data_IF_259806092944
#
_entry.id   IF_259806092944
#
_cell.length_a   1.000
_cell.length_b   1.000
_cell.length_c   1.000
_cell.angle_alpha   90.00
_cell.angle_beta   90.00
_cell.angle_gamma   90.00
#
_symmetry.space_group_name_H-M   'P 1'
#
loop_
_entity.id
_entity.type
_entity.pdbx_description
1 polymer ?
#
# COMPACT_ATOMS: atom_id res chain seq x y z
N UNK A 1 -10.23 53.21 2.41
CA UNK A 1 -11.57 52.53 2.49
C UNK A 1 -10.48 50.99 2.45
N UNK A 2 -11.47 50.18 3.26
CA UNK A 2 -11.26 48.81 3.16
C UNK A 2 -12.20 48.22 3.13
N UNK A 3 -12.51 46.48 2.53
CA UNK A 3 -12.87 45.52 3.16
C UNK A 3 -11.81 44.44 2.73
N UNK A 4 -11.87 43.41 2.73
CA UNK A 4 -12.61 42.67 4.04
C UNK A 4 -11.80 41.52 3.97
N UNK A 5 -11.62 40.60 5.06
CA UNK A 5 -11.04 39.30 5.58
C UNK A 5 -12.44 38.05 5.35
N UNK A 6 -12.39 37.01 4.69
CA UNK A 6 -13.30 35.98 4.76
C UNK A 6 -12.28 34.63 5.57
N UNK A 7 -13.11 34.27 6.75
CA UNK A 7 -12.21 32.82 7.50
C UNK A 7 -13.64 31.96 7.77
N UNK A 8 -13.55 31.22 7.60
CA UNK A 8 -13.59 29.69 8.19
C UNK A 8 -15.06 29.23 8.89
N UNK A 9 -15.75 28.42 8.18
CA UNK A 9 -16.61 27.61 9.44
C UNK A 9 -18.24 26.70 8.80
N UNK A 10 -17.79 25.70 8.80
CA UNK A 10 -19.02 24.53 8.51
C UNK A 10 -19.13 23.57 9.99
N UNK A 11 -19.94 24.03 10.71
CA UNK A 11 -20.11 23.18 11.76
C UNK A 11 -21.89 22.44 11.25
N UNK A 12 -22.13 21.19 11.30
CA UNK A 12 -23.48 20.94 11.67
C UNK A 12 -23.92 20.37 12.93
N UNK A 13 -24.47 21.49 13.27
CA UNK A 13 -25.13 21.29 15.15
C UNK A 13 -26.87 20.44 14.81
N UNK A 14 -26.71 18.77 15.12
CA UNK A 14 -27.38 18.14 16.12
C UNK A 14 -28.89 18.28 15.85
N UNK A 15 -29.85 17.73 15.32
CA UNK A 15 -31.55 17.84 16.12
C UNK A 15 -31.81 16.57 16.73
N UNK A 16 -32.15 16.90 18.14
CA UNK A 16 -33.12 16.09 18.81
C UNK A 16 -34.12 15.61 18.16
N UNK A 17 -34.41 14.26 18.61
CA UNK A 17 -36.06 13.85 18.98
C UNK A 17 -35.98 12.73 19.97
N UNK A 18 -36.53 13.20 21.24
CA UNK A 18 -37.21 12.55 22.00
C UNK A 18 -38.61 12.16 21.88
N UNK A 19 -38.46 10.28 22.56
CA UNK A 19 -40.28 10.22 23.17
C UNK A 19 -40.08 9.12 23.93
N UNK A 20 -40.58 9.18 24.91
CA UNK A 20 -40.57 8.43 26.15
C UNK A 20 -41.80 7.32 26.16
N UNK A 21 -42.22 6.46 26.90
CA UNK A 21 -43.03 5.26 26.99
C UNK A 21 -42.58 3.98 27.86
N UNK A 22 -42.61 4.08 28.91
CA UNK A 22 -43.23 3.59 30.02
C UNK A 22 -44.07 2.13 30.11
N UNK A 23 -43.42 1.39 31.23
CA UNK A 23 -44.23 0.31 31.95
C UNK A 23 -43.99 -1.10 32.10
N UNK A 24 -43.68 -1.33 33.20
CA UNK A 24 -44.20 -2.96 33.66
C UNK A 24 -43.39 -4.24 33.91
N UNK A 25 -42.38 -4.27 34.85
CA UNK A 25 -42.32 -5.52 35.85
C UNK A 25 -42.92 -6.54 35.39
N UNK A 26 -42.26 -7.62 34.99
CA UNK A 26 -42.39 -8.98 36.14
C UNK A 26 -41.11 -9.67 36.33
N UNK A 27 -41.00 -10.11 37.52
CA UNK A 27 -39.85 -11.28 37.96
C UNK A 27 -40.57 -12.40 37.61
N UNK A 28 -39.54 -13.32 37.06
CA UNK A 28 -40.07 -14.53 36.89
C UNK A 28 -38.93 -15.47 36.86
N UNK A 29 -38.31 -16.29 38.34
CA UNK A 29 -37.60 -16.95 37.69
C UNK A 29 -37.40 -18.83 37.04
N UNK A 30 -36.80 -18.91 36.19
CA UNK A 30 -36.09 -20.23 36.26
C UNK A 30 -34.51 -20.59 36.04
N UNK A 31 -33.91 -21.31 36.53
CA UNK A 31 -32.60 -21.74 35.93
C UNK A 31 -32.21 -21.67 34.61
N UNK A 32 -31.00 -21.31 34.23
CA UNK A 32 -30.49 -22.16 33.01
C UNK A 32 -29.09 -21.79 33.72
N UNK A 33 -28.17 -23.28 32.71
CA UNK A 33 -26.65 -23.54 33.04
C UNK A 33 -25.89 -23.03 32.26
N UNK A 34 -25.36 -21.63 32.03
CA UNK A 34 -24.71 -20.84 30.84
C UNK A 34 -23.77 -21.07 30.98
N UNK A 35 -22.97 -22.45 30.55
CA UNK A 35 -21.53 -22.90 30.47
C UNK A 35 -20.94 -21.19 29.46
N UNK A 36 -20.23 -20.78 30.43
CA UNK A 36 -18.81 -19.91 30.51
C UNK A 36 -18.49 -19.99 29.29
N UNK A 37 -18.87 -19.81 27.46
CA UNK A 37 -17.61 -20.20 26.83
C UNK A 37 -16.35 -19.31 27.33
N UNK A 38 -15.37 -19.34 26.79
CA UNK A 38 -13.99 -18.39 26.94
C UNK A 38 -14.03 -17.79 26.32
N UNK A 39 -15.20 -16.43 26.38
CA UNK A 39 -14.89 -15.16 25.71
C UNK A 39 -13.49 -15.12 24.85
N UNK A 40 -13.22 -15.63 23.79
CA UNK A 40 -12.39 -15.12 22.45
C UNK A 40 -11.97 -13.97 23.13
N UNK A 41 -10.87 -13.68 23.44
CA UNK A 41 -10.02 -12.54 23.35
C UNK A 41 -10.08 -12.03 21.96
N UNK A 42 -10.41 -11.34 21.41
CA UNK A 42 -11.05 -10.92 20.08
C UNK A 42 -9.91 -9.69 20.34
N UNK A 43 -8.90 -9.97 19.98
CA UNK A 43 -7.54 -9.23 20.04
C UNK A 43 -7.85 -8.13 18.75
N UNK A 44 -7.97 -6.97 19.05
CA UNK A 44 -8.55 -5.53 18.47
C UNK A 44 -7.21 -5.75 17.29
N UNK A 45 -7.57 -6.44 15.90
CA UNK A 45 -6.51 -5.85 15.25
C UNK A 45 -6.38 -4.30 14.45
N UNK A 46 -4.82 -4.04 14.68
CA UNK A 46 -5.30 -2.60 14.29
C UNK A 46 -5.54 -2.40 13.06
N UNK A 47 -6.44 -1.36 12.67
CA UNK A 47 -6.83 -1.14 11.29
C UNK A 47 -5.70 -0.91 10.68
N UNK A 48 -6.00 -1.98 9.26
CA UNK A 48 -4.81 -1.91 7.99
C UNK A 48 -4.77 -0.85 7.45
N UNK A 49 -3.65 0.24 6.88
CA UNK A 49 -3.76 1.32 6.59
C UNK A 49 -3.88 1.04 5.03
N UNK A 50 -4.27 2.41 4.31
CA UNK A 50 -4.62 2.21 2.78
C UNK A 50 -3.53 2.03 2.07
N UNK A 51 -3.07 1.27 1.21
CA UNK A 51 -1.80 1.10 0.15
C UNK A 51 -1.10 2.71 -0.24
N UNK A 52 -2.61 3.06 -0.74
CA UNK A 52 -2.81 4.61 -0.96
C UNK A 52 -2.30 5.78 -0.44
N UNK A 53 -2.65 5.72 1.39
CA UNK A 53 -2.25 6.23 1.96
C UNK A 53 -0.62 6.15 2.47
N UNK A 54 -0.04 5.05 2.12
CA UNK A 54 0.96 4.72 2.59
C UNK A 54 2.24 4.85 1.22
N UNK A 55 2.01 4.48 0.18
CA UNK A 55 2.43 5.44 -0.98
C UNK A 55 2.46 6.83 -0.55
N UNK A 56 1.52 7.97 -0.46
CA UNK A 56 0.89 9.23 -0.75
C UNK A 56 2.20 9.55 0.13
N UNK A 57 2.40 8.89 1.79
CA UNK A 57 3.67 9.14 2.52
C UNK A 57 4.89 8.89 1.96
N UNK A 58 5.08 7.67 1.39
CA UNK A 58 6.67 7.63 0.74
C UNK A 58 7.07 8.80 -0.30
N UNK A 59 5.76 9.13 -0.96
CA UNK A 59 6.22 10.18 -2.24
C UNK A 59 6.74 11.37 -0.92
N UNK A 60 5.52 11.95 0.11
CA UNK A 60 5.50 12.97 0.69
C UNK A 60 7.04 13.15 1.16
N UNK A 61 7.92 11.84 1.69
CA UNK A 61 9.01 11.86 2.21
C UNK A 61 10.37 12.19 1.43
N UNK A 62 10.27 12.33 0.21
CA UNK A 62 11.24 12.82 -0.77
C UNK A 62 11.90 14.39 -0.76
N UNK A 63 13.29 14.36 -0.98
CA UNK A 63 13.79 15.68 -1.13
C UNK A 63 13.12 16.35 -2.03
N UNK A 64 12.11 16.94 -2.02
CA UNK A 64 11.77 18.27 -3.34
C UNK A 64 10.77 17.23 -3.91
N UNK A 65 9.92 18.31 -4.73
CA UNK A 65 9.11 17.35 -5.81
C UNK A 65 10.18 17.18 -7.18
N UNK A 66 10.03 16.10 -7.35
CA UNK A 66 10.85 15.68 -8.52
C UNK A 66 9.55 14.36 -9.51
N UNK A 67 9.51 15.55 -10.44
CA UNK A 67 8.26 15.14 -11.74
C UNK A 67 8.85 13.56 -12.67
N UNK A 68 10.24 13.19 -12.07
CA UNK A 68 10.74 12.61 -13.10
C UNK A 68 10.77 11.34 -12.50
N UNK A 69 10.87 11.19 -10.92
CA UNK A 69 10.64 10.03 -10.58
C UNK A 69 9.64 9.14 -10.66
N UNK A 70 9.53 7.73 -10.76
CA UNK A 70 8.78 7.11 -11.16
C UNK A 70 9.20 5.89 -9.86
N UNK A 71 7.94 5.51 -8.84
CA UNK A 71 7.67 4.77 -8.06
C UNK A 71 7.28 3.29 -8.63
N UNK A 72 8.18 2.08 -7.56
CA UNK A 72 7.22 1.13 -8.00
C UNK A 72 5.87 0.88 -6.49
N UNK A 73 5.24 -0.21 -7.01
CA UNK A 73 4.20 -0.74 -6.38
C UNK A 73 5.16 -0.82 -4.83
N UNK A 74 4.59 -1.12 -3.77
CA UNK A 74 4.91 -1.56 -2.84
C UNK A 74 5.70 -2.82 -2.61
N UNK A 75 6.54 -3.06 -1.98
CA UNK A 75 7.49 -4.28 -1.75
C UNK A 75 7.80 -5.01 -0.42
N UNK A 76 7.82 -6.21 -0.56
CA UNK A 76 8.57 -6.77 1.14
C UNK A 76 9.88 -6.27 1.16
N UNK A 77 10.21 -6.13 2.26
CA UNK A 77 11.66 -6.01 2.68
C UNK A 77 12.44 -7.67 2.11
N UNK A 78 11.71 -8.83 2.92
CA UNK A 78 12.17 -9.67 2.52
C UNK A 78 11.34 -10.69 2.33
N UNK A 79 10.96 -11.89 1.86
CA UNK A 79 10.65 -12.84 1.19
C UNK A 79 11.00 -14.59 1.79
N UNK A 80 10.49 -14.90 2.60
CA UNK A 80 8.72 -14.74 3.32
C UNK A 80 8.86 -14.05 4.46
N UNK A 81 8.00 -13.04 4.36
CA UNK A 81 8.08 -12.16 5.56
C UNK A 81 8.29 -12.00 6.84
N UNK A 82 9.52 -11.32 7.24
CA UNK A 82 10.17 -11.33 8.69
C UNK A 82 9.22 -10.57 9.20
N UNK A 83 9.03 -9.52 9.05
CA UNK A 83 8.34 -8.51 10.15
C UNK A 83 7.01 -7.72 8.74
N UNK A 84 6.53 -6.39 9.70
CA UNK A 84 5.99 -5.60 9.00
C UNK A 84 6.69 -4.20 8.05
N UNK A 85 7.22 -4.49 7.56
CA UNK A 85 8.05 -3.40 6.80
C UNK A 85 7.98 -3.56 5.12
N UNK A 86 7.92 -2.10 4.67
CA UNK A 86 7.49 -2.18 3.63
C UNK A 86 8.36 -1.42 2.76
N UNK A 87 8.91 -1.20 1.36
CA UNK A 87 9.69 -0.27 1.16
C UNK A 87 8.86 0.34 -0.48
N UNK A 88 9.63 1.04 -1.33
CA UNK A 88 9.47 1.90 -2.71
C UNK A 88 10.60 1.91 -2.95
N UNK A 89 10.98 1.65 -4.24
CA UNK A 89 12.12 1.73 -4.79
C UNK A 89 11.55 3.02 -6.09
N UNK A 90 12.54 4.28 -6.70
CA UNK A 90 12.17 5.49 -7.13
C UNK A 90 13.12 5.51 -8.16
N UNK A 91 12.71 4.93 -9.47
CA UNK A 91 13.94 5.28 -10.21
C UNK A 91 13.35 7.15 -11.17
N UNK A 92 14.33 7.33 -12.25
CA UNK A 92 14.37 8.43 -12.78
C UNK A 92 14.02 8.05 -14.12
N UNK A 93 12.92 8.66 -14.82
CA UNK A 93 12.08 8.44 -16.07
C UNK A 93 12.46 9.72 -17.09
N UNK A 94 13.45 9.84 -18.14
CA UNK A 94 13.35 10.96 -18.81
C UNK A 94 12.98 10.79 -20.26
N UNK A 95 12.66 11.75 -20.94
CA UNK A 95 11.86 11.87 -22.22
C UNK A 95 13.23 11.76 -23.31
N UNK A 96 13.28 11.40 -24.04
CA UNK A 96 14.13 11.32 -24.93
C UNK A 96 13.83 11.97 -26.86
N UNK A 97 14.07 12.89 -26.95
CA UNK A 97 14.01 13.70 -28.09
C UNK A 97 14.19 12.92 -29.50
N UNK A 98 13.27 12.06 -29.22
CA UNK A 98 13.55 10.58 -30.13
C UNK A 98 12.25 10.87 -31.80
N UNK A 99 11.42 11.83 -31.64
CA UNK A 99 9.96 11.81 -32.47
C UNK A 99 9.43 10.70 -31.87
N UNK A 100 9.73 9.77 -31.37
CA UNK A 100 8.60 8.55 -30.48
C UNK A 100 8.84 8.71 -29.50
N UNK A 101 8.07 8.43 -28.49
CA UNK A 101 7.95 8.30 -26.58
C UNK A 101 8.83 7.21 -26.23
N UNK A 102 9.84 7.72 -26.16
CA UNK A 102 10.74 6.75 -25.84
C UNK A 102 11.50 7.41 -24.41
N UNK A 103 11.54 6.79 -23.66
CA UNK A 103 11.96 7.16 -22.00
C UNK A 103 13.05 6.76 -21.70
N UNK A 104 14.63 6.63 -21.53
CA UNK A 104 15.59 6.38 -20.63
C UNK A 104 14.75 6.69 -18.87
N UNK A 105 15.25 5.07 -18.66
CA UNK A 105 15.01 5.30 -17.06
C UNK A 105 16.40 4.64 -16.46
N UNK A 106 16.18 5.27 -14.82
CA UNK A 106 17.90 5.07 -14.64
C UNK A 106 17.37 4.98 -13.07
N UNK A 107 18.45 4.28 -12.28
CA UNK A 107 18.08 3.85 -10.97
C UNK A 107 17.89 2.04 -10.70
N UNK A 108 17.70 2.25 -9.38
CA UNK A 108 16.76 3.06 -8.68
C UNK A 108 17.41 3.89 -8.18
N UNK A 109 17.42 4.73 -7.59
CA UNK A 109 17.93 6.35 -7.46
C UNK A 109 17.98 6.59 -5.26
N UNK A 110 16.59 6.21 -4.83
CA UNK A 110 15.97 6.59 -3.70
C UNK A 110 15.16 4.75 -3.26
N UNK A 111 15.70 4.63 -1.95
CA UNK A 111 14.61 3.72 -1.38
C UNK A 111 14.13 4.31 -0.44
N UNK A 112 12.75 4.67 -0.26
CA UNK A 112 12.06 4.47 0.96
C UNK A 112 11.53 3.13 1.66
N UNK A 113 11.55 3.27 3.04
CA UNK A 113 10.63 1.97 3.89
C UNK A 113 9.87 2.74 5.24
N UNK A 114 9.01 1.34 5.57
CA UNK A 114 8.40 2.03 6.55
C UNK A 114 7.93 1.25 7.48
N UNK A 115 8.14 1.16 8.38
CA UNK A 115 7.55 -0.07 9.24
C UNK A 115 6.06 0.11 9.51
N UNK A 116 5.10 -0.85 9.54
CA UNK A 116 3.62 -1.01 9.79
C UNK A 116 3.05 -1.01 11.23
N UNK A 117 2.06 -0.12 11.10
CA UNK A 117 1.25 0.63 10.70
C UNK A 117 1.57 1.86 10.29
N UNK A 118 1.95 2.19 11.33
CA UNK A 118 2.49 3.53 11.61
C UNK A 118 4.03 4.19 11.96
N UNK A 119 4.75 3.65 11.71
CA UNK A 119 6.29 4.02 11.14
C UNK A 119 6.40 5.38 10.12
N UNK A 120 7.59 5.84 10.63
CA UNK A 120 7.93 7.31 10.18
C UNK A 120 8.48 6.92 8.50
N UNK A 121 8.17 7.14 7.57
CA UNK A 121 8.98 6.74 6.29
C UNK A 121 10.55 6.97 6.48
N UNK A 122 11.76 6.21 6.23
CA UNK A 122 13.48 6.34 5.74
C UNK A 122 13.48 6.06 4.42
N UNK A 123 14.44 7.51 4.42
CA UNK A 123 15.03 8.09 2.99
C UNK A 123 16.08 7.43 3.01
N UNK A 124 16.31 6.58 1.74
CA UNK A 124 17.80 6.14 1.72
C UNK A 124 18.17 6.83 0.54
N UNK A 125 18.98 7.47 0.03
CA UNK A 125 19.76 7.41 -1.59
C UNK A 125 20.71 6.57 -1.51
N UNK A 126 19.84 5.88 -2.98
CA UNK A 126 21.19 5.09 -3.53
C UNK A 126 22.05 5.14 -4.56
N UNK A 127 23.51 4.83 -4.83
CA UNK A 127 24.25 4.94 -5.83
C UNK A 127 23.80 4.40 -6.61
N UNK A 128 23.96 5.53 -7.94
CA UNK A 128 22.87 4.93 -9.62
C UNK A 128 23.57 3.88 -9.85
N UNK A 129 22.69 2.84 -9.96
CA UNK A 129 22.47 1.83 -10.67
C UNK A 129 22.53 2.00 -12.07
N UNK A 130 23.24 2.22 -13.27
CA UNK A 130 22.80 1.99 -14.83
C UNK A 130 21.80 0.71 -14.74
N UNK A 131 20.10 0.94 -15.26
CA UNK A 131 19.74 0.03 -15.89
C UNK A 131 20.33 0.05 -17.30
N UNK A 132 21.08 -1.22 -17.68
CA UNK A 132 21.82 -1.18 -18.87
C UNK A 132 19.94 -1.31 -20.08
N UNK A 133 20.07 -0.93 -20.87
CA UNK A 133 19.29 -0.95 -22.22
C UNK A 133 17.52 -0.60 -22.53
N UNK A 134 17.46 0.23 -21.77
CA UNK A 134 15.97 0.68 -21.69
C UNK A 134 15.00 1.18 -22.46
N UNK A 135 15.31 1.49 -23.94
CA UNK A 135 14.78 1.91 -24.52
C UNK A 135 12.86 1.70 -24.87
N UNK A 136 12.28 2.28 -23.88
CA UNK A 136 10.84 2.10 -24.34
C UNK A 136 9.71 2.12 -25.18
N UNK A 137 9.06 1.39 -26.07
CA UNK A 137 8.40 1.73 -27.07
C UNK A 137 7.13 1.42 -26.00
N UNK A 138 6.14 2.14 -26.17
CA UNK A 138 5.00 2.06 -25.24
C UNK A 138 3.94 0.72 -25.29
N UNK A 139 4.52 -0.20 -23.67
CA UNK A 139 4.05 -1.51 -24.07
C UNK A 139 2.57 -0.64 -22.52
N UNK A 140 1.66 -1.80 -23.04
CA UNK A 140 0.45 -1.27 -22.21
C UNK A 140 0.82 -1.52 -20.56
N UNK A 141 0.74 -0.25 -20.03
CA UNK A 141 0.83 -0.22 -18.30
C UNK A 141 -0.35 -1.66 -18.01
N UNK A 142 0.34 -1.95 -16.78
CA UNK A 142 -0.20 -3.43 -16.22
C UNK A 142 -2.14 -2.91 -15.42
N UNK A 143 -2.97 -3.25 -15.50
CA UNK A 143 -4.35 -2.86 -15.12
C UNK A 143 -4.36 -1.77 -13.59
N UNK A 144 -4.01 -0.84 -13.66
CA UNK A 144 -3.42 0.06 -12.38
C UNK A 144 -4.27 -0.46 -11.08
N UNK A 145 -5.58 -0.97 -11.75
CA UNK A 145 -6.72 -1.45 -10.48
C UNK A 145 -6.43 -2.39 -10.20
N UNK A 146 -5.96 -4.13 -10.68
CA UNK A 146 -5.35 -4.75 -10.03
C UNK A 146 -4.27 -4.66 -9.53
N UNK A 147 -2.63 -3.50 -9.99
CA UNK A 147 -1.65 -3.42 -8.86
C UNK A 147 -2.22 -2.96 -8.15
N UNK A 148 -3.38 -2.11 -8.12
CA UNK A 148 -3.54 -1.33 -6.49
C UNK A 148 -3.91 -2.32 -5.30
N UNK A 149 -4.49 -3.01 -6.03
CA UNK A 149 -5.38 -4.16 -5.26
C UNK A 149 -4.01 -5.36 -4.30
N UNK A 150 -3.27 -6.03 -5.48
CA UNK A 150 -2.17 -6.24 -4.56
C UNK A 150 -1.30 -5.65 -4.06
N UNK A 151 -1.10 -4.14 -4.00
CA UNK A 151 -0.01 -3.47 -3.04
C UNK A 151 -1.10 -3.45 -1.74
N UNK A 152 -2.48 -3.53 -2.27
CA UNK A 152 -2.94 -3.57 -0.30
C UNK A 152 -3.15 -5.06 0.13
N UNK A 153 -3.51 -5.77 -0.63
CA UNK A 153 -2.73 -7.50 0.14
C UNK A 153 -1.65 -7.79 0.55
N UNK A 154 -0.58 -7.06 0.03
CA UNK A 154 0.84 -7.09 0.21
C UNK A 154 0.39 -6.99 1.85
N UNK A 155 0.21 -5.49 1.96
CA UNK A 155 0.11 -4.78 3.12
C UNK A 155 -0.27 -5.70 4.71
N UNK A 156 -1.56 -6.61 3.97
CA UNK A 156 -2.37 -7.45 5.05
C UNK A 156 -1.41 -8.35 5.23
N UNK A 157 -0.96 -8.81 4.03
CA UNK A 157 0.04 -10.49 4.36
C UNK A 157 1.00 -9.75 5.57
N UNK A 158 2.15 -8.44 5.22
CA UNK A 158 3.05 -7.88 5.53
C UNK A 158 2.87 -8.06 7.48
N UNK A 159 1.21 -7.24 7.48
CA UNK A 159 1.00 -7.14 8.73
C UNK A 159 0.02 -8.28 9.36
N UNK A 160 0.28 -9.61 8.94
CA UNK A 160 -0.43 -11.15 9.38
C UNK A 160 -1.72 -11.13 9.36
N UNK A 161 -2.60 -9.91 8.70
CA UNK A 161 -4.09 -10.36 8.36
C UNK A 161 -4.42 -11.63 7.48
N UNK A 162 -3.45 -11.71 6.55
CA UNK A 162 -3.82 -12.34 5.37
C UNK A 162 -2.79 -13.35 5.02
N UNK A 163 -2.31 -14.74 5.30
CA UNK A 163 -1.53 -15.56 4.99
C UNK A 163 -1.09 -15.27 3.29
N UNK A 164 0.18 -15.24 3.23
CA UNK A 164 0.92 -15.36 1.91
C UNK A 164 0.17 -16.58 0.84
N UNK A 165 -0.14 -17.76 1.29
CA UNK A 165 -0.83 -18.37 0.34
C UNK A 165 -2.20 -18.13 -0.10
N UNK A 166 -2.69 -17.80 0.66
CA UNK A 166 -4.64 -17.35 0.67
C UNK A 166 -4.11 -16.00 -0.12
N UNK A 167 -2.65 -15.05 -0.55
CA UNK A 167 -2.99 -13.83 -0.90
C UNK A 167 -2.03 -14.01 -2.71
N UNK A 168 -1.69 -15.20 -3.02
CA UNK A 168 -1.07 -15.47 -3.95
C UNK A 168 -2.06 -14.90 -5.29
N UNK A 169 -2.54 -15.36 -5.25
CA UNK A 169 -3.53 -15.36 -6.17
C UNK A 169 -3.73 -13.98 -6.69
N UNK A 170 -3.77 -13.17 -5.84
CA UNK A 170 -4.03 -11.51 -5.85
C UNK A 170 -2.92 -10.91 -6.01
N UNK A 171 -1.59 -11.49 -5.32
CA UNK A 171 -0.51 -11.08 -5.66
C UNK A 171 0.03 -10.96 -7.02
N UNK A 172 -0.21 -12.10 -7.78
CA UNK A 172 0.27 -12.43 -9.13
C UNK A 172 0.05 -11.03 -10.03
N UNK A 173 -0.67 -10.05 -9.61
CA UNK A 173 -0.52 -8.88 -10.88
C UNK A 173 0.81 -8.27 -10.52
N UNK A 174 1.46 -8.72 -9.39
CA UNK A 174 3.05 -8.33 -9.23
C UNK A 174 3.47 -8.93 -11.08
N UNK A 175 3.72 -10.07 -10.72
CA UNK A 175 4.21 -11.11 -11.94
C UNK A 175 4.03 -9.94 -13.42
N UNK A 176 2.54 -9.81 -13.52
CA UNK A 176 2.12 -9.15 -14.71
C UNK A 176 2.80 -8.00 -15.11
N UNK A 177 3.03 -7.19 -13.80
CA UNK A 177 3.78 -5.51 -14.11
C UNK A 177 4.86 -5.72 -14.21
N UNK A 178 5.85 -6.90 -13.47
CA UNK A 178 7.45 -7.09 -13.68
C UNK A 178 7.76 -7.45 -14.96
N UNK A 179 6.52 -8.24 -16.24
CA UNK A 179 7.01 -8.43 -17.21
C UNK A 179 6.92 -7.46 -17.94
N UNK A 180 6.00 -6.54 -18.09
CA UNK A 180 5.60 -5.64 -18.69
C UNK A 180 6.50 -4.02 -18.88
N UNK A 181 6.90 -3.78 -17.63
CA UNK A 181 7.97 -2.93 -17.41
C UNK A 181 9.09 -3.24 -17.17
N UNK A 182 10.03 -2.21 -17.92
CA UNK A 182 11.53 -2.29 -17.25
C UNK A 182 12.02 -2.22 -15.71
N UNK A 183 11.34 -1.52 -15.48
CA UNK A 183 11.21 -1.50 -13.95
C UNK A 183 10.78 -2.66 -13.17
N UNK A 184 9.94 -2.69 -13.13
CA UNK A 184 9.45 -4.12 -13.16
C UNK A 184 10.51 -5.18 -13.54
N UNK A 185 11.25 -5.23 -14.61
CA UNK A 185 12.09 -6.50 -14.47
C UNK A 185 13.13 -6.16 -13.95
N UNK A 186 14.19 -5.39 -13.67
CA UNK A 186 14.90 -5.28 -12.35
C UNK A 186 14.26 -5.42 -10.84
N UNK A 187 13.05 -5.06 -10.42
CA UNK A 187 12.47 -5.28 -8.82
C UNK A 187 12.70 -6.73 -8.97
N UNK A 188 11.97 -7.58 -10.22
CA UNK A 188 12.11 -8.82 -10.16
C UNK A 188 13.49 -9.16 -9.84
N UNK A 189 15.01 -8.77 -10.64
CA UNK A 189 16.20 -9.43 -10.42
C UNK A 189 16.64 -8.97 -8.84
N UNK A 190 16.07 -7.99 -7.99
CA UNK A 190 16.54 -7.47 -7.13
C UNK A 190 16.19 -8.10 -5.55
N UNK A 191 14.00 -8.69 -6.27
CA UNK A 191 13.91 -9.65 -5.33
C UNK A 191 13.14 -11.12 -5.15
N UNK A 192 14.21 -11.90 -5.73
CA UNK A 192 14.25 -13.48 -6.34
C UNK A 192 13.28 -14.41 -6.16
N UNK A 193 13.53 -14.27 -4.44
CA UNK A 193 12.81 -15.08 -3.51
C UNK A 193 10.69 -14.96 -3.59
N UNK A 194 10.48 -13.55 -3.68
CA UNK A 194 8.68 -13.14 -3.66
C UNK A 194 8.42 -13.10 -4.80
N UNK A 195 9.25 -12.90 -6.26
CA UNK A 195 8.51 -13.41 -7.38
C UNK A 195 8.90 -14.91 -7.83
N UNK A 196 9.90 -15.84 -7.54
CA UNK A 196 9.86 -17.62 -7.71
C UNK A 196 8.69 -18.03 -6.94
N UNK A 197 8.43 -17.43 -5.32
CA UNK A 197 7.54 -18.10 -4.99
C UNK A 197 5.93 -17.70 -5.67
N UNK A 198 5.51 -16.42 -5.99
CA UNK A 198 4.37 -16.00 -7.11
C UNK A 198 4.57 -16.89 -7.77
N UNK A 199 5.47 -17.57 -8.62
CA UNK A 199 5.76 -18.20 -10.08
C UNK A 199 5.48 -20.06 -9.37
N UNK A 200 5.90 -20.49 -8.05
CA UNK A 200 5.87 -22.02 -8.03
C UNK A 200 4.62 -22.80 -8.07
N UNK A 201 3.94 -22.14 -7.99
CA UNK A 201 2.49 -22.87 -8.37
C UNK A 201 1.69 -22.96 -9.95
N UNK A 202 2.69 -22.57 -10.29
CA UNK A 202 2.07 -23.20 -12.09
C UNK A 202 2.54 -24.69 -12.68
#
# INVERSE_FOLDING_TARGET
MTPRLVIIGTTLFSVIASLAGCLESKRSSVHDTTSTEPEAIVVPHSPVPSAIELAERAEAALPRPRFDLQRTPALPLDWPPSGAEVEWLFYRSRALPTGAVTYEVTGPTHRISMALPDGDPRVETLENATIDGARRRGIPDADPDDLGRAEQVLIEVLMQHRSPESARGALHAYVDWATTTVIGGDVRRRKPEFFDWLQASR
#
